data_IF_307862987311
#
_entry.id   IF_307862987311
#
_cell.length_a   1.000
_cell.length_b   1.000
_cell.length_c   1.000
_cell.angle_alpha   90.00
_cell.angle_beta   90.00
_cell.angle_gamma   90.00
#
_symmetry.space_group_name_H-M   'P 1'
#
loop_
_entity.id
_entity.type
_entity.pdbx_description
1 polymer ?
#
# COMPACT_ATOMS: atom_id res chain seq x y z
N UNK A 1 33.22 -39.10 27.55
CA UNK A 1 33.41 -38.27 27.33
C UNK A 1 32.72 -38.14 25.85
N UNK A 2 33.65 -39.39 25.33
CA UNK A 2 33.01 -39.72 23.23
C UNK A 2 31.84 -39.50 23.26
N UNK A 3 30.70 -40.59 24.12
CA UNK A 3 29.51 -40.82 23.95
C UNK A 3 28.97 -39.46 23.64
N UNK A 4 29.16 -38.52 24.21
CA UNK A 4 28.34 -37.75 24.41
C UNK A 4 28.40 -36.56 23.47
N UNK A 5 29.53 -36.40 22.72
CA UNK A 5 29.94 -35.73 21.44
C UNK A 5 29.21 -36.12 20.25
N UNK A 6 28.96 -37.46 20.16
CA UNK A 6 27.92 -38.13 19.34
C UNK A 6 26.71 -37.57 18.97
N UNK A 7 25.83 -37.56 20.34
CA UNK A 7 24.61 -37.07 20.42
C UNK A 7 24.15 -35.57 20.12
N UNK A 8 25.32 -34.79 20.18
CA UNK A 8 25.08 -33.32 19.68
C UNK A 8 25.36 -33.28 18.38
N UNK A 9 25.68 -34.18 17.43
CA UNK A 9 25.27 -34.13 16.14
C UNK A 9 24.48 -34.47 15.60
N UNK A 10 23.50 -35.55 16.49
CA UNK A 10 21.99 -35.60 15.35
C UNK A 10 21.13 -34.40 16.26
N UNK A 11 21.42 -33.43 17.01
CA UNK A 11 20.66 -32.26 17.51
C UNK A 11 20.72 -31.10 16.43
N UNK A 12 21.80 -31.37 15.61
CA UNK A 12 21.71 -29.83 14.75
C UNK A 12 21.71 -29.70 13.10
N UNK A 13 20.70 -31.23 12.59
CA UNK A 13 20.41 -31.14 11.14
C UNK A 13 18.86 -31.08 10.91
N UNK A 14 18.02 -30.35 11.99
CA UNK A 14 16.98 -29.81 11.13
C UNK A 14 17.15 -28.28 10.88
N UNK A 15 17.93 -27.88 9.79
CA UNK A 15 18.25 -26.65 9.21
C UNK A 15 16.82 -26.53 8.82
N UNK A 16 15.38 -26.08 9.17
CA UNK A 16 14.62 -25.85 8.08
C UNK A 16 15.21 -25.23 7.23
N UNK A 17 15.06 -25.56 5.68
CA UNK A 17 15.44 -24.59 4.61
C UNK A 17 14.18 -24.07 4.68
N UNK A 18 14.35 -22.17 4.87
CA UNK A 18 13.27 -21.37 4.91
C UNK A 18 12.39 -21.40 3.74
N UNK A 19 11.37 -21.43 3.57
CA UNK A 19 10.40 -21.51 2.57
C UNK A 19 10.73 -20.64 1.53
N UNK A 20 10.91 -20.47 0.75
CA UNK A 20 11.21 -19.15 -0.12
C UNK A 20 9.52 -18.64 -0.97
N UNK A 21 9.26 -17.76 -0.33
CA UNK A 21 7.23 -17.10 -0.29
C UNK A 21 7.41 -16.74 -2.09
N UNK A 22 8.82 -16.09 -2.62
CA UNK A 22 8.01 -15.60 -4.11
C UNK A 22 8.57 -16.94 -4.83
N UNK A 23 8.69 -18.32 -4.80
CA UNK A 23 8.73 -19.38 -5.56
C UNK A 23 7.24 -19.93 -5.47
N UNK A 24 6.98 -20.48 -3.93
CA UNK A 24 6.02 -21.78 -3.59
C UNK A 24 4.81 -20.94 -3.24
N UNK A 25 4.80 -19.65 -2.78
CA UNK A 25 3.32 -18.62 -2.32
C UNK A 25 3.05 -17.64 -2.88
N UNK A 26 3.57 -16.59 -3.60
CA UNK A 26 3.30 -15.82 -4.67
C UNK A 26 3.11 -16.13 -5.86
N UNK A 27 3.91 -16.74 -6.43
CA UNK A 27 2.78 -17.13 -7.91
C UNK A 27 1.44 -17.90 -7.67
N UNK A 28 1.27 -18.80 -6.88
CA UNK A 28 0.34 -18.79 -6.46
C UNK A 28 -1.44 -18.43 -5.97
N UNK A 29 -0.52 -17.19 -5.47
CA UNK A 29 -1.38 -16.32 -5.08
C UNK A 29 -1.50 -15.31 -6.19
N UNK A 30 -0.71 -15.12 -7.44
CA UNK A 30 -1.12 -14.47 -8.67
C UNK A 30 -2.06 -14.95 -9.21
N UNK A 31 -1.92 -16.70 -9.20
CA UNK A 31 -2.65 -16.96 -9.88
C UNK A 31 -4.51 -17.07 -9.25
N UNK A 32 -5.06 -16.86 -8.03
CA UNK A 32 -5.88 -17.13 -6.97
C UNK A 32 -6.74 -15.32 -7.86
N UNK A 33 -5.55 -14.55 -7.59
CA UNK A 33 -5.72 -12.97 -8.00
C UNK A 33 -6.38 -12.94 -9.61
N UNK A 34 -5.58 -13.89 -10.48
CA UNK A 34 -5.98 -13.40 -11.58
C UNK A 34 -7.47 -14.60 -12.00
N UNK A 35 -7.45 -15.49 -10.90
CA UNK A 35 -8.66 -15.97 -11.31
C UNK A 35 -10.39 -15.44 -11.19
N UNK A 36 -9.79 -14.65 -9.85
CA UNK A 36 -10.57 -13.18 -9.05
C UNK A 36 -11.24 -12.21 -10.25
N UNK A 37 -9.94 -11.73 -11.25
CA UNK A 37 -9.92 -10.78 -12.18
C UNK A 37 -10.84 -11.59 -13.48
N UNK A 38 -10.65 -12.85 -13.52
CA UNK A 38 -11.64 -13.24 -14.31
C UNK A 38 -13.12 -14.35 -14.04
N UNK A 39 -13.35 -13.86 -13.08
CA UNK A 39 -14.62 -13.89 -12.46
C UNK A 39 -14.75 -15.29 -11.61
N UNK A 40 -13.72 -16.10 -11.78
CA UNK A 40 -14.12 -17.72 -11.62
C UNK A 40 -13.35 -17.70 -10.07
N UNK A 41 -14.47 -17.70 -9.05
CA UNK A 41 -14.26 -17.16 -7.70
C UNK A 41 -14.11 -19.44 -7.18
N UNK A 42 -14.15 -19.98 -8.23
CA UNK A 42 -14.10 -21.44 -7.56
C UNK A 42 -12.70 -21.84 -7.30
N UNK A 43 -12.13 -21.54 -8.89
CA UNK A 43 -10.63 -21.35 -8.87
C UNK A 43 -9.92 -20.58 -8.07
N UNK A 44 -10.14 -19.43 -8.11
CA UNK A 44 -9.54 -18.82 -7.17
C UNK A 44 -9.35 -19.16 -5.71
N UNK A 45 -10.42 -19.66 -5.19
CA UNK A 45 -10.30 -20.21 -4.03
C UNK A 45 -9.63 -21.47 -4.09
N UNK A 46 -9.80 -22.37 -4.89
CA UNK A 46 -8.75 -23.20 -4.50
C UNK A 46 -7.16 -22.98 -4.56
N UNK A 47 -6.48 -22.50 -5.48
CA UNK A 47 -5.30 -21.43 -5.71
C UNK A 47 -5.36 -20.72 -4.17
N UNK A 48 -6.14 -20.32 -3.48
CA UNK A 48 -5.40 -19.46 -1.96
C UNK A 48 -5.82 -21.01 -1.00
N UNK A 49 -6.64 -22.02 -1.14
CA UNK A 49 -6.33 -22.91 -0.74
C UNK A 49 -4.97 -23.91 -0.52
N UNK A 50 -4.36 -24.01 -1.48
CA UNK A 50 -3.06 -24.07 -2.58
C UNK A 50 -2.05 -23.62 -1.70
N UNK A 51 -1.61 -22.15 -1.64
CA UNK A 51 -1.08 -21.50 -1.42
C UNK A 51 -1.28 -21.44 0.50
N UNK A 52 -2.05 -21.60 1.01
CA UNK A 52 -1.77 -21.64 2.58
C UNK A 52 -1.34 -22.87 2.92
N UNK A 53 -1.87 -24.09 1.98
CA UNK A 53 -1.37 -25.46 2.56
C UNK A 53 0.62 -25.66 2.36
N UNK A 54 0.96 -24.51 1.43
CA UNK A 54 2.68 -23.84 1.54
C UNK A 54 3.00 -23.47 2.45
N UNK A 55 2.74 -22.60 3.18
CA UNK A 55 3.14 -21.65 4.05
C UNK A 55 2.57 -22.15 5.12
N UNK A 56 3.30 -21.79 6.77
CA UNK A 56 2.54 -21.55 7.74
C UNK A 56 1.98 -20.79 7.81
N UNK A 57 2.29 -19.30 7.15
CA UNK A 57 1.95 -17.98 8.06
C UNK A 57 1.40 -16.84 6.68
N UNK A 58 -0.10 -17.86 5.98
CA UNK A 58 0.11 -16.60 5.12
C UNK A 58 -0.78 -14.81 5.17
N UNK A 59 -0.38 -14.06 4.17
CA UNK A 59 -0.81 -13.12 5.04
C UNK A 59 -2.38 -12.56 4.94
N UNK A 60 -3.05 -11.91 5.84
CA UNK A 60 -4.11 -11.85 6.55
C UNK A 60 -4.81 -11.13 5.11
N UNK A 61 -4.46 -10.35 3.98
CA UNK A 61 -5.31 -9.72 2.91
C UNK A 61 -5.48 -11.22 2.14
N UNK A 62 -4.81 -12.17 2.10
CA UNK A 62 -4.87 -13.33 1.32
C UNK A 62 -6.41 -14.26 1.72
N UNK A 63 -6.01 -14.02 3.17
CA UNK A 63 -6.83 -14.67 3.73
C UNK A 63 -8.41 -14.21 3.64
N UNK A 64 -8.33 -12.85 4.00
CA UNK A 64 -9.44 -11.90 3.18
C UNK A 64 -9.94 -12.14 1.64
N UNK A 65 -9.39 -12.05 1.09
CA UNK A 65 -9.59 -12.46 -0.89
C UNK A 65 -10.11 -13.88 -0.31
N UNK A 66 -9.72 -14.61 -0.35
CA UNK A 66 -10.21 -16.00 0.31
C UNK A 66 -11.88 -16.14 0.93
N UNK A 67 -11.77 -15.35 2.24
CA UNK A 67 -13.29 -15.17 2.49
C UNK A 67 -14.21 -14.63 1.63
N UNK A 68 -13.71 -13.80 1.07
CA UNK A 68 -14.61 -13.02 0.08
C UNK A 68 -14.99 -14.09 -1.30
N UNK A 69 -13.93 -14.65 -1.53
CA UNK A 69 -14.21 -15.58 -2.76
C UNK A 69 -15.58 -16.84 -2.01
N UNK A 70 -15.01 -17.74 -0.49
CA UNK A 70 -15.82 -18.57 -0.14
C UNK A 70 -17.44 -18.00 0.20
N UNK A 71 -17.31 -16.80 0.45
CA UNK A 71 -18.72 -16.11 0.59
C UNK A 71 -19.34 -16.32 -0.87
N UNK A 72 -18.81 -15.84 -2.12
CA UNK A 72 -19.63 -15.68 -3.04
C UNK A 72 -19.86 -17.00 -3.46
N UNK A 73 -19.12 -18.39 -3.63
CA UNK A 73 -19.31 -19.75 -4.00
C UNK A 73 -20.36 -20.50 -3.19
N UNK A 74 -21.06 -19.50 -1.77
CA UNK A 74 -21.64 -20.13 -1.16
C UNK A 74 -21.16 -21.05 0.31
N UNK A 75 -19.63 -21.15 0.21
CA UNK A 75 -19.16 -21.80 1.50
C UNK A 75 -18.27 -21.08 2.80
N UNK A 76 -19.86 -20.92 3.22
CA UNK A 76 -19.90 -20.09 4.32
C UNK A 76 -19.15 -20.71 5.72
N UNK A 77 -19.02 -21.81 6.29
CA UNK A 77 -17.87 -22.10 7.28
C UNK A 77 -16.67 -21.82 6.94
N UNK A 78 -16.43 -22.35 5.75
CA UNK A 78 -15.04 -21.72 5.21
C UNK A 78 -14.34 -20.06 5.53
N UNK A 79 -15.30 -19.68 4.90
CA UNK A 79 -15.48 -17.88 4.98
C UNK A 79 -14.99 -17.99 6.71
N UNK A 80 -15.88 -18.18 7.24
CA UNK A 80 -15.56 -18.15 9.01
C UNK A 80 -14.22 -18.70 9.65
N UNK A 81 -13.96 -19.71 8.87
CA UNK A 81 -12.79 -19.90 9.24
C UNK A 81 -11.53 -19.07 9.08
N UNK A 82 -11.67 -18.48 7.71
CA UNK A 82 -10.68 -17.50 7.06
C UNK A 82 -10.51 -15.63 7.82
N UNK A 83 -11.67 -15.91 8.37
CA UNK A 83 -12.46 -14.53 9.04
C UNK A 83 -11.53 -14.56 10.52
N UNK A 84 -11.64 -16.05 11.51
CA UNK A 84 -11.09 -15.94 12.93
C UNK A 84 -9.48 -15.93 12.14
N UNK A 85 -8.70 -16.68 10.78
CA UNK A 85 -7.21 -16.22 10.94
C UNK A 85 -6.75 -14.86 10.71
N UNK A 86 -7.57 -13.89 9.74
CA UNK A 86 -7.48 -12.62 10.07
C UNK A 86 -7.79 -12.02 11.86
N UNK A 87 -8.76 -12.29 12.08
CA UNK A 87 -8.19 -12.09 13.61
C UNK A 87 -7.30 -12.62 14.50
N UNK A 88 -7.07 -13.74 14.52
CA UNK A 88 -5.87 -13.59 14.91
C UNK A 88 -4.16 -13.08 15.00
N UNK A 89 -4.49 -12.85 13.87
CA UNK A 89 -3.47 -11.62 13.43
C UNK A 89 -3.85 -9.99 13.77
N UNK A 90 -4.76 -9.62 15.14
CA UNK A 90 -4.89 -8.45 15.37
C UNK A 90 -5.85 -7.66 14.71
N UNK A 91 -6.31 -8.16 13.79
CA UNK A 91 -7.91 -7.79 13.27
C UNK A 91 -9.17 -7.28 14.08
N UNK A 92 -9.62 -6.34 14.30
CA UNK A 92 -10.57 -5.81 15.25
C UNK A 92 -11.87 -6.62 14.40
N UNK A 93 -12.80 -7.20 15.17
CA UNK A 93 -14.09 -8.05 14.56
C UNK A 93 -14.90 -6.90 14.09
N UNK A 94 -15.11 -6.14 14.99
CA UNK A 94 -15.69 -4.93 14.57
C UNK A 94 -15.92 -4.48 13.77
N UNK A 95 -14.40 -4.54 12.73
CA UNK A 95 -13.70 -3.30 11.88
C UNK A 95 -14.80 -4.40 10.52
N UNK A 96 -14.96 -5.87 10.50
CA UNK A 96 -15.84 -6.07 9.05
C UNK A 96 -17.35 -6.15 8.77
N UNK A 97 -17.98 -4.92 10.33
CA UNK A 97 -19.06 -4.67 9.94
C UNK A 97 -18.87 -2.62 9.19
N UNK A 98 -17.74 -2.13 8.96
CA UNK A 98 -17.80 -1.22 8.33
C UNK A 98 -16.94 -1.85 7.09
N UNK A 99 -16.68 -2.67 6.75
CA UNK A 99 -16.38 -2.93 5.42
C UNK A 99 -17.20 -3.33 5.13
N UNK A 100 -17.89 -2.99 3.33
CA UNK A 100 -18.74 -3.12 2.59
C UNK A 100 -19.70 -4.00 2.59
N UNK A 101 -18.64 -4.72 2.01
CA UNK A 101 -19.10 -6.67 1.67
C UNK A 101 -19.56 -7.43 2.95
N UNK A 102 -18.67 -7.33 3.66
CA UNK A 102 -19.02 -8.18 5.24
C UNK A 102 -20.12 -7.74 6.13
N UNK A 103 -20.14 -6.45 5.95
CA UNK A 103 -21.47 -5.31 6.49
C UNK A 103 -23.11 -6.23 5.69
N UNK A 104 -22.90 -6.61 4.74
CA UNK A 104 -24.14 -7.23 4.32
C UNK A 104 -24.18 -8.74 4.71
N UNK A 105 -23.18 -9.48 4.73
CA UNK A 105 -23.03 -10.52 4.97
C UNK A 105 -23.25 -10.08 6.52
N UNK A 106 -22.66 -9.97 7.33
CA UNK A 106 -23.26 -9.85 8.68
C UNK A 106 -24.81 -9.10 8.82
N UNK A 107 -24.98 -8.85 8.28
CA UNK A 107 -26.49 -8.03 8.58
C UNK A 107 -27.62 -9.34 7.86
N UNK A 108 -27.30 -10.44 7.05
CA UNK A 108 -28.05 -11.44 6.97
C UNK A 108 -27.79 -12.61 6.94
N UNK A 109 -26.82 -13.04 7.24
CA UNK A 109 -26.33 -14.28 8.00
C UNK A 109 -26.95 -14.41 9.25
N UNK A 110 -27.43 -15.82 9.80
CA UNK A 110 -28.00 -15.72 10.98
C UNK A 110 -26.59 -16.56 11.90
N UNK A 111 -25.67 -16.76 11.38
CA UNK A 111 -24.67 -17.41 12.12
C UNK A 111 -23.48 -16.20 12.40
N UNK A 112 -23.48 -15.25 11.69
CA UNK A 112 -22.48 -13.81 12.19
C UNK A 112 -22.45 -13.53 13.79
N UNK A 113 -23.43 -13.58 14.57
CA UNK A 113 -23.60 -13.41 16.00
C UNK A 113 -23.04 -14.39 16.24
N UNK A 114 -23.13 -15.81 15.91
CA UNK A 114 -22.00 -16.88 17.02
C UNK A 114 -20.21 -16.37 16.38
N UNK A 115 -20.63 -16.46 15.40
CA UNK A 115 -18.79 -15.51 14.89
C UNK A 115 -18.20 -14.45 15.48
N UNK A 116 -19.01 -13.42 15.86
CA UNK A 116 -18.77 -12.29 16.48
C UNK A 116 -18.57 -12.48 18.02
N UNK A 117 -19.38 -13.58 18.68
CA UNK A 117 -18.52 -13.64 19.78
C UNK A 117 -17.99 -14.73 20.45
N UNK A 118 -17.54 -15.61 19.33
CA UNK A 118 -16.29 -16.51 18.94
C UNK A 118 -15.19 -15.74 19.14
N UNK A 119 -15.12 -14.87 17.41
CA UNK A 119 -13.62 -14.49 17.49
C UNK A 119 -13.53 -12.90 18.14
N UNK A 120 -14.04 -12.60 19.34
CA UNK A 120 -13.81 -12.01 20.06
C UNK A 120 -12.87 -12.75 21.76
N UNK A 121 -13.31 -13.31 21.49
CA UNK A 121 -12.11 -14.87 22.58
C UNK A 121 -10.87 -15.44 21.96
N UNK A 122 -10.74 -14.82 20.52
CA UNK A 122 -9.37 -15.27 19.95
C UNK A 122 -8.43 -13.85 20.24
N UNK A 123 -7.21 -14.23 20.86
CA UNK A 123 -6.13 -13.64 21.53
C UNK A 123 -4.95 -13.31 20.85
N UNK A 124 -5.28 -12.16 19.95
CA UNK A 124 -3.92 -12.31 18.73
C UNK A 124 -2.49 -13.12 19.27
N UNK A 125 -1.97 -13.17 18.74
CA UNK A 125 -0.36 -13.48 18.87
C UNK A 125 1.16 -12.77 18.70
N UNK A 126 0.51 -11.84 19.46
CA UNK A 126 1.44 -10.51 18.73
C UNK A 126 2.27 -9.61 19.72
N UNK A 127 3.26 -9.42 19.24
CA UNK A 127 4.03 -8.34 20.52
C UNK A 127 3.76 -7.09 20.67
N UNK A 128 3.48 -6.94 21.57
CA UNK A 128 2.41 -5.87 21.98
C UNK A 128 3.35 -4.55 22.38
N UNK A 129 4.66 -5.36 22.98
CA UNK A 129 5.60 -4.32 23.25
C UNK A 129 6.43 -3.79 22.09
N UNK A 130 6.72 -4.51 21.36
CA UNK A 130 7.54 -4.17 20.15
C UNK A 130 6.66 -3.24 19.27
N UNK A 131 5.07 -3.43 19.20
CA UNK A 131 4.26 -2.95 18.23
C UNK A 131 4.23 -1.33 18.68
N UNK A 132 4.09 -1.07 19.84
CA UNK A 132 4.17 0.28 20.83
C UNK A 132 5.14 0.94 20.39
N UNK A 133 5.74 0.40 20.53
CA UNK A 133 7.42 0.67 20.56
C UNK A 133 7.31 1.46 19.22
N UNK A 134 7.07 0.67 18.11
CA UNK A 134 7.59 0.95 16.95
C UNK A 134 6.57 2.09 16.72
N UNK A 135 5.25 1.86 17.21
CA UNK A 135 3.95 3.00 17.42
C UNK A 135 4.50 4.46 17.86
N UNK A 136 5.32 4.90 18.87
CA UNK A 136 5.91 5.47 19.15
C UNK A 136 6.95 6.45 18.59
N UNK A 137 7.78 5.27 17.40
CA UNK A 137 8.86 5.94 16.91
C UNK A 137 8.12 6.37 15.64
N UNK A 138 7.01 5.60 14.82
CA UNK A 138 6.22 6.24 13.59
C UNK A 138 5.30 7.96 14.01
N UNK A 139 5.34 7.83 15.04
CA UNK A 139 4.81 9.37 15.68
C UNK A 139 5.36 10.00 15.59
N UNK A 140 7.12 9.78 16.41
CA UNK A 140 7.77 10.90 16.31
C UNK A 140 8.54 11.11 15.12
N UNK A 141 8.26 10.31 13.64
CA UNK A 141 8.65 10.71 12.95
C UNK A 141 7.60 11.61 12.08
N UNK A 142 6.48 11.51 11.71
CA UNK A 142 5.55 12.07 11.26
C UNK A 142 4.99 13.32 11.90
N UNK A 143 5.62 13.46 13.77
CA UNK A 143 5.31 14.92 14.16
C UNK A 143 6.56 15.75 13.38
N UNK A 144 6.09 17.07 12.72
CA UNK A 144 7.08 17.80 11.85
C UNK A 144 7.04 18.86 12.98
N UNK A 145 8.77 19.17 12.47
CA UNK A 145 9.54 20.08 13.56
C UNK A 145 9.45 21.15 13.68
N UNK A 146 8.65 22.04 14.82
CA UNK A 146 8.56 23.39 15.22
C UNK A 146 9.65 24.26 15.07
N UNK A 147 10.20 25.34 14.04
CA UNK A 147 10.93 25.85 14.11
C UNK A 147 9.88 27.01 14.93
N UNK A 148 10.55 28.07 15.51
CA UNK A 148 9.43 29.36 16.11
C UNK A 148 9.57 30.27 15.04
N UNK A 149 8.67 30.81 14.10
CA UNK A 149 8.87 31.92 14.00
C UNK A 149 9.26 33.28 14.39
N UNK A 150 9.77 34.14 13.49
CA UNK A 150 10.74 35.44 13.86
C UNK A 150 9.45 36.26 14.55
N UNK A 151 9.60 37.17 15.09
CA UNK A 151 8.93 38.34 15.33
C UNK A 151 8.58 38.81 14.64
N UNK A 152 9.20 39.34 13.11
CA UNK A 152 8.60 40.23 12.29
C UNK A 152 7.50 39.40 11.40
N UNK A 153 7.78 38.22 11.50
CA UNK A 153 7.07 37.15 10.44
C UNK A 153 5.72 37.10 11.15
N UNK A 154 5.79 36.76 12.68
CA UNK A 154 4.44 36.69 14.08
C UNK A 154 3.41 38.42 13.39
N UNK A 155 4.28 39.31 13.08
CA UNK A 155 3.96 40.33 13.57
C UNK A 155 2.82 40.44 12.19
N UNK A 156 3.45 40.20 11.36
CA UNK A 156 3.01 39.90 9.78
C UNK A 156 1.88 39.61 9.32
N UNK A 157 2.20 37.85 10.11
CA UNK A 157 0.99 36.89 9.80
C UNK A 157 -0.38 37.80 10.95
N UNK A 158 -0.12 38.33 11.91
CA UNK A 158 -1.00 38.74 12.93
C UNK A 158 -1.83 40.17 12.07
N UNK A 159 -1.03 40.91 11.24
CA UNK A 159 -1.99 42.18 10.42
C UNK A 159 -2.31 41.31 9.42
N UNK A 160 -2.31 40.05 8.90
CA UNK A 160 -2.75 39.85 7.59
C UNK A 160 -3.67 38.77 7.28
N UNK A 161 -3.51 37.38 8.92
CA UNK A 161 -4.32 36.50 9.00
C UNK A 161 -5.46 36.74 10.25
N UNK A 162 -6.62 37.37 10.20
CA UNK A 162 -7.32 37.82 11.02
C UNK A 162 -8.10 36.19 11.42
N UNK A 163 -7.45 35.92 13.07
CA UNK A 163 -7.95 34.64 13.84
C UNK A 163 -7.11 33.47 13.67
N UNK A 164 -6.24 33.35 12.58
CA UNK A 164 -5.17 31.77 12.74
C UNK A 164 -3.95 32.30 14.39
N UNK A 165 -4.43 31.73 15.21
CA UNK A 165 -3.50 31.48 16.65
C UNK A 165 -2.31 30.65 15.97
N UNK A 166 -2.41 29.54 15.04
CA UNK A 166 -1.13 29.23 14.79
C UNK A 166 -1.24 28.28 13.41
N UNK A 167 -0.16 28.44 12.42
CA UNK A 167 0.55 27.86 10.99
C UNK A 167 1.70 27.44 10.85
N UNK A 168 1.63 26.78 10.39
CA UNK A 168 2.90 25.63 9.92
C UNK A 168 3.81 26.33 9.16
N UNK A 169 4.89 26.87 9.15
CA UNK A 169 5.87 27.39 8.19
C UNK A 169 5.91 27.08 6.41
N UNK A 170 5.75 25.64 6.64
CA UNK A 170 5.28 25.40 5.62
C UNK A 170 4.04 26.05 4.62
N UNK A 171 3.27 26.39 5.26
CA UNK A 171 1.73 26.92 4.80
C UNK A 171 1.79 28.50 4.65
N UNK A 172 3.19 28.96 5.14
CA UNK A 172 3.28 30.69 4.61
C UNK A 172 3.67 31.07 3.46
N UNK A 173 4.09 30.35 2.79
CA UNK A 173 4.57 29.82 1.73
C UNK A 173 3.14 30.27 0.45
N UNK A 174 2.35 29.93 1.08
CA UNK A 174 0.59 30.80 0.43
C UNK A 174 0.47 31.87 0.47
N UNK A 175 0.95 32.61 1.48
CA UNK A 175 0.47 34.00 1.96
C UNK A 175 0.82 35.11 0.61
N UNK A 176 -0.08 35.31 -0.11
CA UNK A 176 0.11 36.43 -1.44
C UNK A 176 0.52 37.31 -0.48
N UNK A 177 1.73 38.33 -1.46
CA UNK A 177 1.88 39.90 -1.09
C UNK A 177 3.27 39.69 0.26
N UNK A 178 3.64 38.91 0.52
CA UNK A 178 4.75 38.92 1.87
C UNK A 178 6.13 39.40 1.12
N UNK A 179 6.36 40.53 1.95
CA UNK A 179 7.81 41.09 1.56
C UNK A 179 8.68 40.56 1.61
N UNK A 180 9.46 40.85 0.56
CA UNK A 180 10.75 39.86 0.02
C UNK A 180 11.82 39.23 1.23
N UNK A 181 12.15 40.22 1.80
CA UNK A 181 12.77 39.88 3.26
C UNK A 181 12.34 38.87 3.87
N UNK A 182 10.63 39.05 4.30
CA UNK A 182 10.49 38.10 5.04
C UNK A 182 10.36 36.49 4.47
N UNK A 183 9.37 36.66 3.14
CA UNK A 183 9.55 35.64 2.33
C UNK A 183 11.13 34.42 2.36
N UNK A 184 12.01 35.39 2.50
CA UNK A 184 13.44 35.04 2.50
C UNK A 184 14.00 34.10 3.83
N UNK A 185 12.99 34.47 4.82
CA UNK A 185 13.22 33.92 6.03
C UNK A 185 12.48 32.91 6.30
N UNK A 186 10.90 32.62 5.65
CA UNK A 186 9.76 31.77 5.47
C UNK A 186 10.73 30.36 4.97
N UNK A 187 11.95 30.49 3.54
CA UNK A 187 12.55 29.91 3.34
C UNK A 187 13.77 29.55 3.60
N UNK A 188 14.31 30.08 4.95
CA UNK A 188 15.09 29.85 5.48
C UNK A 188 14.68 29.14 6.74
N UNK A 189 13.80 29.03 7.29
CA UNK A 189 12.71 28.51 8.16
C UNK A 189 12.69 27.36 7.59
N UNK A 190 11.98 27.22 6.52
CA UNK A 190 11.94 25.95 6.09
C UNK A 190 13.01 25.23 5.57
N UNK A 191 14.23 25.81 5.27
CA UNK A 191 15.43 24.64 4.91
C UNK A 191 15.53 24.34 6.36
N UNK A 192 15.82 25.05 7.60
CA UNK A 192 16.20 24.54 9.01
C UNK A 192 14.94 23.85 9.31
N UNK A 193 13.62 23.59 9.31
CA UNK A 193 13.08 22.47 9.29
C UNK A 193 12.61 21.30 8.99
N UNK A 194 13.12 21.22 7.45
CA UNK A 194 13.44 20.22 6.34
C UNK A 194 14.91 19.59 7.19
N UNK A 195 15.70 20.17 7.73
CA UNK A 195 16.96 19.60 8.15
C UNK A 195 16.78 18.69 9.68
N UNK A 196 15.97 19.64 10.48
CA UNK A 196 15.49 18.81 12.12
C UNK A 196 14.69 17.68 11.42
N UNK A 197 14.36 17.70 10.32
CA UNK A 197 13.29 16.67 9.90
C UNK A 197 14.33 15.38 9.76
N UNK A 198 15.27 15.60 8.56
CA UNK A 198 15.56 14.74 7.90
C UNK A 198 16.97 14.26 9.35
N UNK A 199 16.83 14.91 10.21
CA UNK A 199 17.93 14.12 11.56
C UNK A 199 16.83 13.55 12.23
N UNK A 200 15.63 14.19 13.02
CA UNK A 200 14.39 12.92 13.47
C UNK A 200 14.47 11.59 13.19
N UNK A 201 14.12 11.65 11.21
CA UNK A 201 14.02 10.51 10.60
C UNK A 201 15.06 9.48 10.60
N UNK A 202 16.77 9.93 10.49
CA UNK A 202 17.91 10.01 10.34
C UNK A 202 17.72 8.78 11.82
N UNK A 203 18.18 9.19 12.85
CA UNK A 203 17.45 8.69 14.07
C UNK A 203 17.10 7.82 14.24
N UNK A 204 15.71 8.28 14.24
CA UNK A 204 14.63 6.57 14.19
C UNK A 204 15.12 6.07 13.41
N UNK A 205 15.22 5.91 12.17
CA UNK A 205 15.36 4.88 10.93
C UNK A 205 16.69 3.79 12.10
N UNK A 206 17.82 4.39 11.92
CA UNK A 206 18.66 4.20 12.86
C UNK A 206 18.21 2.74 13.69
N UNK A 207 17.07 3.50 14.82
CA UNK A 207 16.78 2.54 15.55
C UNK A 207 15.91 1.15 15.47
N UNK A 208 15.20 1.78 14.41
CA UNK A 208 14.09 0.42 13.96
C UNK A 208 15.32 -0.07 12.72
N UNK A 209 16.35 0.15 12.25
CA UNK A 209 17.05 -1.08 11.75
C UNK A 209 17.89 -2.09 12.79
N UNK A 210 18.05 -1.32 13.95
CA UNK A 210 18.89 -2.49 15.05
C UNK A 210 17.72 -3.14 16.21
N UNK A 211 16.25 -2.93 15.68
CA UNK A 211 15.25 -3.53 16.17
C UNK A 211 14.91 -4.85 14.87
N UNK A 212 15.24 -4.46 13.31
CA UNK A 212 15.45 -5.61 12.62
C UNK A 212 16.74 -6.20 12.70
N UNK A 213 18.03 -5.56 13.02
CA UNK A 213 18.71 -6.53 13.38
C UNK A 213 18.49 -7.52 14.39
N UNK A 214 17.91 -7.47 15.53
CA UNK A 214 17.58 -8.04 16.76
C UNK A 214 16.20 -9.13 16.15
N UNK A 215 15.46 -8.98 16.06
CA UNK A 215 14.12 -9.38 15.82
C UNK A 215 14.17 -9.52 13.94
N UNK A 216 14.73 -9.80 13.48
CA UNK A 216 14.60 -9.87 11.92
C UNK A 216 13.31 -8.84 11.19
N UNK A 217 13.21 -9.20 10.39
CA UNK A 217 11.50 -8.29 9.31
C UNK A 217 10.22 -8.63 10.44
N UNK A 218 9.82 -7.50 10.90
CA UNK A 218 8.84 -7.44 11.74
C UNK A 218 7.41 -7.59 11.03
N UNK A 219 6.98 -8.90 10.79
CA UNK A 219 5.45 -9.12 10.11
C UNK A 219 4.56 -8.92 10.39
N UNK A 220 3.38 -9.19 9.98
CA UNK A 220 2.02 -8.87 10.55
C UNK A 220 1.91 -10.29 11.34
N UNK A 221 2.25 -11.01 11.38
CA UNK A 221 2.24 -12.12 12.73
C UNK A 221 2.54 -11.53 13.95
N UNK A 222 3.93 -10.96 14.07
CA UNK A 222 4.41 -10.56 15.20
C UNK A 222 4.02 -9.13 15.54
N UNK A 223 3.22 -8.55 14.96
CA UNK A 223 3.30 -7.00 15.22
C UNK A 223 1.50 -7.08 15.62
N UNK A 224 1.06 -7.55 14.65
CA UNK A 224 -0.34 -7.61 14.16
C UNK A 224 -0.59 -6.33 12.96
N UNK A 225 -1.52 -6.29 12.61
CA UNK A 225 -2.40 -5.19 11.55
C UNK A 225 -1.98 -3.55 12.77
N UNK A 226 -2.05 -2.61 11.25
CA UNK A 226 -1.44 -1.38 12.13
C UNK A 226 -3.16 -0.88 12.14
N UNK A 227 -3.50 -0.43 13.16
CA UNK A 227 -4.46 -0.05 13.88
C UNK A 227 -4.44 1.15 14.25
N UNK A 228 -3.36 2.00 13.48
CA UNK A 228 -3.26 3.57 13.83
C UNK A 228 -4.57 4.24 13.15
N UNK A 229 -4.74 3.62 11.60
CA UNK A 229 -5.84 3.74 10.91
C UNK A 229 -7.28 3.36 11.61
N UNK A 230 -7.63 2.42 12.23
CA UNK A 230 -8.82 2.05 12.99
C UNK A 230 -9.56 3.16 13.24
N UNK A 231 -8.36 3.71 14.87
CA UNK A 231 -9.13 4.74 15.69
C UNK A 231 -9.30 5.78 15.15
N UNK A 232 -8.68 6.21 13.59
CA UNK A 232 -9.16 7.66 13.46
C UNK A 232 -10.28 7.75 11.79
N UNK A 233 -11.42 6.73 11.65
CA UNK A 233 -12.12 7.16 10.77
C UNK A 233 -12.72 8.21 10.33
N UNK A 234 -12.23 9.48 11.11
CA UNK A 234 -12.75 10.91 11.24
C UNK A 234 -11.58 11.96 10.99
N UNK A 235 -10.57 11.15 10.03
CA UNK A 235 -9.99 11.54 9.32
C UNK A 235 -10.61 12.24 8.17
N UNK A 236 -9.92 13.88 7.71
CA UNK A 236 -10.89 15.02 6.93
C UNK A 236 -11.04 14.26 5.71
N UNK A 237 -12.34 14.29 5.03
CA UNK A 237 -12.63 13.90 3.59
C UNK A 237 -11.73 14.12 2.72
N UNK A 238 -10.76 13.76 2.41
CA UNK A 238 -9.94 14.32 1.73
C UNK A 238 -10.07 13.13 0.48
N UNK A 239 -10.81 13.67 -0.40
CA UNK A 239 -11.49 12.87 -1.91
C UNK A 239 -12.75 12.89 -1.31
N UNK A 240 -13.50 12.98 -1.76
CA UNK A 240 -14.79 12.66 -1.76
C UNK A 240 -15.29 12.18 -3.53
N UNK A 241 -14.31 11.90 -4.25
CA UNK A 241 -14.25 11.59 -5.92
C UNK A 241 -13.62 10.04 -6.03
N UNK A 242 -14.99 9.05 -5.73
CA UNK A 242 -14.95 7.81 -6.35
C UNK A 242 -14.31 6.58 -5.80
N UNK A 243 -13.49 6.97 -4.52
CA UNK A 243 -12.61 6.00 -4.08
C UNK A 243 -12.89 5.41 -2.57
N UNK A 244 -13.81 6.26 -1.79
CA UNK A 244 -14.41 5.76 -0.70
C UNK A 244 -15.08 4.54 -0.13
N UNK A 245 -14.79 4.00 -1.30
CA UNK A 245 -15.76 2.40 -0.61
C UNK A 245 -14.68 1.13 -0.01
N UNK A 246 -12.92 1.85 -0.26
CA UNK A 246 -12.28 0.80 0.11
C UNK A 246 -11.34 0.88 1.01
N UNK A 247 -11.54 1.70 2.27
CA UNK A 247 -11.31 2.41 2.94
C UNK A 247 -11.04 1.42 4.32
N UNK A 248 -12.12 0.91 4.37
CA UNK A 248 -12.20 -0.19 5.78
C UNK A 248 -10.90 -1.20 5.50
N UNK A 249 -10.41 -1.69 4.02
CA UNK A 249 -9.98 -2.68 3.48
C UNK A 249 -8.56 -2.40 3.52
N UNK A 250 -7.97 -0.96 3.16
CA UNK A 250 -7.18 0.12 3.06
C UNK A 250 -6.41 -0.82 4.51
N UNK A 251 -6.55 -1.55 5.92
CA UNK A 251 -6.03 -1.75 6.61
C UNK A 251 -5.22 -2.78 6.63
N UNK A 252 -5.63 -4.19 5.76
CA UNK A 252 -4.83 -5.31 5.27
C UNK A 252 -3.99 -5.01 4.05
N UNK A 253 -4.44 -3.57 3.18
CA UNK A 253 -3.89 -3.45 2.31
C UNK A 253 -2.44 -2.99 2.66
N UNK A 254 -1.96 -2.32 3.32
CA UNK A 254 -0.73 -1.33 4.03
C UNK A 254 0.00 -2.26 5.70
N UNK A 255 0.25 -3.45 5.45
CA UNK A 255 0.99 -3.69 6.65
C UNK A 255 2.34 -4.01 6.57
N UNK A 256 3.60 -2.95 6.99
CA UNK A 256 3.94 -2.97 8.30
C UNK A 256 4.24 -1.39 8.39
N UNK A 257 3.63 -0.86 10.28
CA UNK A 257 4.69 0.40 10.70
C UNK A 257 5.90 0.09 10.49
N UNK A 258 6.94 -0.89 10.09
CA UNK A 258 7.88 -0.95 9.66
C UNK A 258 8.23 -0.38 8.22
N UNK A 259 7.21 -0.71 7.12
CA UNK A 259 7.33 -0.35 6.13
C UNK A 259 7.24 1.03 5.71
N UNK A 260 5.92 1.48 6.78
CA UNK A 260 5.83 3.11 6.85
C UNK A 260 6.51 4.04 7.47
N UNK A 261 7.55 3.48 8.25
CA UNK A 261 8.97 3.94 8.59
C UNK A 261 10.40 4.24 7.93
N UNK A 262 10.44 3.12 7.14
CA UNK A 262 11.33 2.92 6.20
C UNK A 262 10.65 3.74 4.67
N UNK A 263 9.43 3.86 4.96
CA UNK A 263 9.30 5.03 3.10
C UNK A 263 9.52 6.33 3.56
N UNK A 264 9.17 6.93 4.98
CA UNK A 264 9.84 7.88 5.31
C UNK A 264 11.31 8.12 4.88
N UNK A 265 12.00 7.15 5.42
CA UNK A 265 13.41 7.33 5.03
C UNK A 265 13.73 7.68 3.60
N UNK A 266 13.13 7.12 2.81
CA UNK A 266 13.24 6.95 1.37
C UNK A 266 13.11 8.65 0.65
N UNK A 267 11.97 9.95 1.47
CA UNK A 267 12.02 11.06 1.37
C UNK A 267 13.07 11.95 1.50
N UNK A 268 14.54 11.08 2.12
CA UNK A 268 15.66 12.16 2.41
C UNK A 268 16.55 12.71 1.11
N UNK A 269 15.55 13.52 0.32
CA UNK A 269 16.66 14.17 -0.21
C UNK A 269 18.01 14.26 -0.70
N UNK A 270 18.76 14.34 0.80
CA UNK A 270 20.02 15.02 0.68
C UNK A 270 21.44 13.98 1.61
N UNK A 271 20.72 13.03 2.54
CA UNK A 271 21.31 12.36 3.57
C UNK A 271 21.23 10.99 3.53
N UNK A 272 22.64 10.29 3.41
CA UNK A 272 23.27 9.17 3.74
C UNK A 272 22.16 8.00 3.30
N UNK A 273 21.95 7.44 1.98
CA UNK A 273 21.01 7.14 1.72
C UNK A 273 21.38 5.34 2.02
N UNK A 274 20.38 5.16 3.17
CA UNK A 274 20.74 3.60 3.66
C UNK A 274 19.95 3.12 2.85
N UNK A 275 20.94 2.30 2.12
CA UNK A 275 20.27 0.83 1.41
C UNK A 275 20.03 -0.41 2.09
N UNK A 276 18.46 -0.60 2.21
CA UNK A 276 17.80 -1.27 2.92
C UNK A 276 17.43 -1.97 2.06
N UNK A 277 17.48 -2.20 0.44
CA UNK A 277 16.67 -3.15 -0.18
C UNK A 277 17.37 -4.73 0.35
N UNK A 278 18.57 -4.59 0.60
CA UNK A 278 18.87 -6.19 0.98
C UNK A 278 18.07 -6.64 2.07
N UNK A 279 17.09 -6.03 2.72
CA UNK A 279 16.56 -6.84 4.32
C UNK A 279 15.35 -6.80 3.82
N UNK A 280 14.93 -6.22 3.11
CA UNK A 280 13.17 -5.78 2.17
C UNK A 280 13.32 -7.41 1.39
N UNK A 281 14.21 -7.72 0.56
CA UNK A 281 14.41 -8.74 -0.46
C UNK A 281 14.65 -10.19 0.48
N UNK A 282 15.04 -10.01 1.66
CA UNK A 282 15.36 -11.12 2.57
C UNK A 282 13.57 -11.54 3.35
N UNK A 283 12.57 -10.51 3.69
CA UNK A 283 11.82 -10.37 4.40
C UNK A 283 10.92 -10.51 3.14
N UNK A 284 10.77 -10.77 1.62
CA UNK A 284 10.09 -11.14 0.96
C UNK A 284 10.07 -12.59 0.73
N UNK A 285 11.46 -12.99 0.56
CA UNK A 285 11.25 -14.61 0.49
C UNK A 285 10.88 -15.25 1.90
N UNK A 286 11.31 -15.05 3.07
CA UNK A 286 10.88 -15.20 4.08
C UNK A 286 9.28 -15.55 4.38
N UNK A 287 8.55 -14.46 3.30
CA UNK A 287 7.19 -14.23 3.92
C UNK A 287 6.11 -13.27 4.70
N UNK A 288 7.69 -12.12 5.10
CA UNK A 288 7.29 -11.25 5.98
C UNK A 288 6.66 -9.80 5.66
N UNK A 289 7.37 -9.74 4.41
CA UNK A 289 7.13 -8.60 4.01
C UNK A 289 6.17 -9.28 1.96
N UNK A 290 5.33 -8.19 1.78
CA UNK A 290 4.94 -8.29 0.42
C UNK A 290 5.60 -7.65 -0.62
N UNK A 291 5.86 -8.54 -1.81
CA UNK A 291 6.57 -8.11 -2.61
C UNK A 291 6.24 -6.44 -3.57
N UNK A 292 4.98 -5.96 -3.62
CA UNK A 292 4.62 -4.34 -3.51
C UNK A 292 5.02 -3.88 -2.16
N UNK A 293 5.86 -4.22 -1.38
CA UNK A 293 5.96 -3.05 -0.62
C UNK A 293 7.10 -2.54 -0.85
N UNK A 294 7.99 -3.39 -1.77
CA UNK A 294 9.69 -3.17 -2.67
C UNK A 294 9.07 -1.79 -3.30
N UNK A 295 8.24 -1.78 -4.30
CA UNK A 295 7.63 -0.68 -5.08
C UNK A 295 7.97 0.60 -4.21
N UNK A 296 7.16 0.55 -2.92
CA UNK A 296 7.47 2.42 -2.35
C UNK A 296 8.94 2.19 -2.36
N UNK A 297 9.88 0.93 -1.71
CA UNK A 297 11.16 1.41 -1.55
C UNK A 297 11.99 1.64 -2.39
N UNK A 298 12.26 0.77 -3.00
CA UNK A 298 12.81 0.73 -4.16
C UNK A 298 12.99 1.90 -5.43
N UNK A 299 11.94 2.45 -5.37
CA UNK A 299 11.19 3.68 -6.37
C UNK A 299 12.39 5.08 -5.57
N UNK A 300 12.62 5.00 -4.75
CA UNK A 300 13.65 6.31 -3.99
C UNK A 300 15.06 6.18 -4.22
N UNK A 301 14.78 4.59 -3.90
CA UNK A 301 16.92 4.26 -3.68
C UNK A 301 17.60 3.94 -4.79
N UNK A 302 16.54 3.21 -5.59
CA UNK A 302 17.59 3.04 -6.67
C UNK A 302 16.94 4.07 -8.19
N UNK A 303 17.75 4.59 -9.13
CA UNK A 303 17.85 5.07 -10.28
C UNK A 303 17.12 4.21 -11.25
N UNK A 304 16.50 2.73 -10.54
CA UNK A 304 16.22 1.73 -11.85
C UNK A 304 14.57 1.76 -11.64
N UNK A 305 13.85 2.23 -12.92
CA UNK A 305 12.63 2.19 -13.15
C UNK A 305 12.18 0.62 -13.45
N UNK A 306 11.47 0.12 -12.42
CA UNK A 306 11.06 -1.40 -12.13
C UNK A 306 9.17 -0.71 -12.60
N UNK A 307 8.79 -0.93 -13.93
CA UNK A 307 7.71 -0.14 -14.11
C UNK A 307 6.73 -0.76 -13.38
N UNK A 308 5.87 -0.66 -13.10
CA UNK A 308 5.01 -1.27 -11.82
C UNK A 308 3.83 -2.01 -12.65
N UNK A 309 3.92 -1.88 -13.73
CA UNK A 309 2.31 -2.23 -15.00
C UNK A 309 1.75 -1.23 -14.58
N UNK A 310 1.74 0.50 -14.65
CA UNK A 310 0.81 1.19 -14.23
C UNK A 310 0.29 1.49 -15.69
N UNK A 311 -1.21 1.48 -15.56
CA UNK A 311 -2.22 1.58 -16.30
C UNK A 311 -2.48 3.36 -16.43
N UNK A 312 -2.67 4.12 -17.42
CA UNK A 312 -3.54 5.30 -17.26
C UNK A 312 -5.28 5.02 -17.61
N UNK A 313 -5.70 5.23 -17.10
CA UNK A 313 -7.34 5.46 -17.15
C UNK A 313 -7.53 6.85 -17.92
N UNK A 314 -7.83 7.05 -18.93
CA UNK A 314 -8.33 8.62 -19.71
C UNK A 314 -9.51 8.99 -20.14
N UNK A 315 -10.31 9.71 -19.23
CA UNK A 315 -11.16 10.03 -19.60
C UNK A 315 -11.40 11.36 -20.73
N UNK A 316 -11.85 11.55 -21.73
CA UNK A 316 -11.64 12.64 -22.79
C UNK A 316 -12.27 13.78 -22.22
N UNK A 317 -12.32 14.79 -22.43
CA UNK A 317 -13.08 16.19 -23.05
C UNK A 317 -12.09 17.68 -23.65
N UNK A 318 -13.07 17.97 -24.25
CA UNK A 318 -12.81 19.16 -24.83
C UNK A 318 -12.72 20.03 -24.48
N UNK A 319 -12.00 21.16 -24.74
CA UNK A 319 -11.81 22.51 -24.00
C UNK A 319 -12.82 23.17 -23.83
N UNK A 320 -13.53 23.90 -23.14
CA UNK A 320 -14.21 25.10 -23.87
C UNK A 320 -14.53 25.81 -24.77
N UNK A 321 -14.93 25.93 -26.16
CA UNK A 321 -15.24 26.30 -27.41
C UNK A 321 -14.82 25.47 -28.31
N UNK A 322 -14.11 24.20 -28.27
CA UNK A 322 -13.82 23.38 -29.55
C UNK A 322 -15.21 22.36 -29.49
N UNK A 323 -15.17 23.10 -30.89
CA UNK A 323 -16.45 22.19 -32.12
C UNK A 323 -15.28 21.40 -32.22
N UNK A 324 -15.53 19.64 -31.89
CA UNK A 324 -15.32 18.48 -33.11
C UNK A 324 -15.99 18.45 -34.50
N UNK A 325 -15.81 18.52 -35.84
CA UNK A 325 -16.95 18.29 -36.62
C UNK A 325 -16.54 16.88 -37.04
N UNK A 326 -16.01 16.09 -35.92
CA UNK A 326 -15.94 14.43 -36.60
C UNK A 326 -17.39 13.60 -35.52
N UNK A 327 -18.07 13.32 -36.36
CA UNK A 327 -19.17 12.31 -35.76
C UNK A 327 -19.23 11.09 -34.65
N UNK A 328 -17.47 11.06 -35.07
CA UNK A 328 -17.51 9.86 -34.01
C UNK A 328 -16.88 9.98 -32.55
N UNK A 329 -16.88 11.67 -32.56
CA UNK A 329 -16.31 12.17 -31.38
C UNK A 329 -17.72 11.92 -29.87
N UNK A 330 -18.63 12.26 -30.22
CA UNK A 330 -19.75 12.40 -29.42
C UNK A 330 -20.22 10.83 -28.90
N UNK A 331 -19.25 9.82 -29.84
CA UNK A 331 -19.12 8.37 -29.61
C UNK A 331 -17.75 8.14 -28.26
N UNK A 332 -16.49 9.01 -28.78
CA UNK A 332 -15.70 8.47 -28.23
C UNK A 332 -15.26 9.66 -26.81
N UNK A 333 -16.37 10.36 -26.69
CA UNK A 333 -16.13 11.76 -25.14
C UNK A 333 -16.65 10.78 -24.05
N UNK A 334 -17.80 9.84 -24.98
CA UNK A 334 -18.29 8.91 -22.60
C UNK A 334 -17.18 7.86 -22.42
N UNK A 335 -16.62 7.71 -23.36
CA UNK A 335 -16.00 6.25 -22.99
C UNK A 335 -14.63 6.64 -22.38
N UNK A 336 -14.09 5.51 -21.45
CA UNK A 336 -12.91 5.30 -20.93
C UNK A 336 -12.13 4.83 -21.72
N UNK A 337 -10.36 5.14 -22.09
CA UNK A 337 -9.50 4.51 -22.38
C UNK A 337 -8.34 4.70 -21.88
N UNK A 338 -7.66 2.82 -21.94
CA UNK A 338 -6.74 2.27 -21.27
C UNK A 338 -5.44 2.43 -22.11
N UNK A 339 -4.52 3.11 -21.64
CA UNK A 339 -3.21 2.89 -21.65
C UNK A 339 -2.27 2.29 -20.90
N UNK A 340 -1.42 1.45 -21.01
CA UNK A 340 -0.26 0.86 -20.85
C UNK A 340 0.65 1.58 -20.77
N UNK A 341 1.57 1.78 -19.80
CA UNK A 341 2.76 2.36 -19.29
C UNK A 341 3.57 1.85 -20.09
N UNK A 342 4.67 2.55 -21.17
CA UNK A 342 5.62 1.65 -21.61
C UNK A 342 7.28 2.08 -21.19
N UNK A 343 8.10 1.40 -20.81
CA UNK A 343 9.33 2.38 -20.69
C UNK A 343 10.10 2.22 -21.67
N UNK A 344 10.64 3.95 -21.31
CA UNK A 344 11.49 4.27 -22.51
C UNK A 344 12.66 4.11 -23.21
N UNK A 345 13.25 2.98 -21.89
CA UNK A 345 14.75 2.60 -21.60
C UNK A 345 14.93 1.17 -21.43
N UNK A 346 13.64 -0.15 -21.05
CA UNK A 346 13.62 -1.22 -21.26
C UNK A 346 12.34 -1.97 -21.69
N UNK A 347 13.36 -2.76 -22.50
CA UNK A 347 11.97 -4.03 -22.61
C UNK A 347 10.98 -5.04 -22.22
N UNK A 348 10.39 -5.41 -22.32
CA UNK A 348 9.19 -5.87 -21.29
C UNK A 348 9.60 -7.07 -20.73
N UNK A 349 10.88 -7.56 -21.30
CA UNK A 349 11.47 -9.18 -20.88
C UNK A 349 12.40 -8.55 -19.87
N UNK A 350 12.94 -7.30 -19.62
CA UNK A 350 14.13 -7.17 -19.12
C UNK A 350 12.84 -6.40 -17.45
N UNK A 351 11.38 -5.82 -17.75
CA UNK A 351 11.08 -5.66 -16.96
C UNK A 351 10.46 -7.04 -16.19
N UNK A 352 10.26 -8.00 -16.76
CA UNK A 352 9.56 -9.14 -16.28
C UNK A 352 10.24 -9.86 -15.27
N UNK A 353 11.71 -9.85 -15.35
CA UNK A 353 12.80 -10.51 -14.82
C UNK A 353 12.87 -9.85 -13.71
N UNK A 354 13.12 -8.38 -14.39
CA UNK A 354 13.74 -7.53 -12.89
C UNK A 354 12.51 -7.82 -11.75
N UNK A 355 10.89 -7.53 -12.10
CA UNK A 355 9.64 -8.22 -11.14
C UNK A 355 9.59 -9.36 -10.89
N UNK A 356 9.88 -10.72 -11.54
CA UNK A 356 10.08 -11.87 -11.27
C UNK A 356 11.46 -11.99 -9.85
N UNK A 357 12.35 -11.74 -10.04
CA UNK A 357 13.51 -11.36 -8.91
C UNK A 357 13.22 -11.12 -8.23
N UNK A 358 11.70 -9.60 -7.61
CA UNK A 358 11.28 -9.04 -6.52
C UNK A 358 10.05 -9.99 -6.14
N UNK A 359 9.42 -11.38 -6.52
CA UNK A 359 8.54 -11.87 -6.59
C UNK A 359 7.27 -11.20 -6.92
N UNK A 360 7.18 -10.20 -7.77
CA UNK A 360 6.52 -9.55 -8.49
C UNK A 360 5.83 -10.52 -9.79
N UNK A 361 4.51 -9.99 -10.15
CA UNK A 361 4.20 -10.94 -11.14
C UNK A 361 4.05 -10.24 -12.04
N UNK A 362 4.16 -11.10 -13.67
CA UNK A 362 4.51 -10.23 -14.85
C UNK A 362 3.97 -8.93 -15.13
N UNK A 363 3.95 -7.82 -16.04
CA UNK A 363 3.73 -7.11 -16.43
C UNK A 363 2.46 -7.33 -16.62
N UNK A 364 2.11 -7.84 -17.73
CA UNK A 364 0.80 -8.83 -18.67
C UNK A 364 -0.25 -8.56 -17.27
N UNK A 365 0.13 -9.57 -16.20
CA UNK A 365 -0.92 -9.44 -14.91
C UNK A 365 -1.12 -8.55 -14.29
N UNK A 366 0.06 -7.30 -13.72
CA UNK A 366 -0.28 -6.31 -13.19
C UNK A 366 -1.33 -5.57 -13.76
N UNK A 367 -1.14 -5.50 -15.55
CA UNK A 367 -2.30 -4.33 -16.08
C UNK A 367 -3.34 -4.92 -16.06
N UNK A 368 -3.70 -6.49 -15.85
CA UNK A 368 -5.11 -7.03 -15.94
C UNK A 368 -5.63 -6.52 -14.51
N UNK A 369 -4.59 -6.76 -13.40
CA UNK A 369 -5.20 -6.42 -12.07
C UNK A 369 -5.16 -4.94 -12.07
N UNK A 370 -4.65 -4.14 -12.50
CA UNK A 370 -4.90 -2.95 -12.46
C UNK A 370 -6.21 -2.50 -12.95
N UNK A 371 -6.37 -3.13 -14.21
CA UNK A 371 -8.09 -3.22 -14.71
C UNK A 371 -9.07 -3.39 -13.89
N UNK A 372 -8.95 -4.43 -13.22
CA UNK A 372 -9.84 -4.69 -12.42
C UNK A 372 -10.12 -4.09 -10.79
N UNK A 373 -9.02 -2.94 -10.46
CA UNK A 373 -9.30 -2.15 -9.44
C UNK A 373 -9.59 -1.14 -9.94
N UNK A 374 -9.81 -0.79 -11.16
CA UNK A 374 -10.31 1.08 -11.82
C UNK A 374 -11.70 0.58 -11.17
N UNK A 375 -12.35 -0.50 -10.70
CA UNK A 375 -13.78 -0.76 -10.91
C UNK A 375 -14.07 -0.44 -9.13
N UNK A 376 -15.07 -0.65 -8.65
CA UNK A 376 -15.45 -1.05 -7.23
C UNK A 376 -15.61 -2.48 -7.29
N UNK A 377 -14.86 -2.93 -5.67
CA UNK A 377 -14.70 -4.33 -6.30
C UNK A 377 -14.11 -4.88 -4.70
N UNK A 378 -14.71 -5.74 -3.85
CA UNK A 378 -14.89 -5.96 -2.55
C UNK A 378 -13.16 -6.37 -2.33
N UNK A 379 -12.22 -6.86 -3.51
CA UNK A 379 -11.10 -7.69 -3.46
C UNK A 379 -9.92 -7.05 -2.64
N UNK A 380 -8.57 -7.55 -2.04
CA UNK A 380 -7.85 -6.86 -2.18
C UNK A 380 -6.61 -7.21 -2.81
N UNK A 381 -6.43 -6.84 -3.82
CA UNK A 381 -5.49 -7.31 -4.88
C UNK A 381 -4.29 -6.74 -5.37
N UNK A 382 -3.07 -7.23 -4.98
CA UNK A 382 -1.92 -6.33 -5.40
C UNK A 382 -1.43 -6.31 -6.97
N UNK A 383 -0.32 -5.63 -7.27
CA UNK A 383 0.07 -5.75 -8.84
C UNK A 383 -1.03 -4.53 -9.64
N UNK A 384 -0.15 -3.82 -10.50
CA UNK A 384 -0.77 -3.03 -11.58
C UNK A 384 -0.86 -1.21 -10.44
N UNK A 385 -0.52 -0.36 -11.05
CA UNK A 385 -1.30 0.83 -10.42
C UNK A 385 -2.41 1.40 -11.66
N UNK A 386 -3.54 2.08 -11.45
CA UNK A 386 -4.30 2.93 -12.19
C UNK A 386 -4.08 4.04 -11.80
N UNK A 387 -4.10 5.12 -12.95
CA UNK A 387 -4.48 6.71 -12.86
C UNK A 387 -5.42 6.75 -13.55
N UNK A 388 -6.70 7.52 -13.08
CA UNK A 388 -7.39 7.83 -13.71
C UNK A 388 -7.32 9.45 -13.88
N UNK A 389 -7.33 10.06 -15.04
CA UNK A 389 -6.90 11.15 -15.25
C UNK A 389 -8.19 11.89 -16.29
N UNK A 390 -8.86 12.83 -16.21
CA UNK A 390 -9.75 13.19 -16.90
C UNK A 390 -8.70 14.39 -17.94
N UNK A 391 -8.77 14.04 -19.55
CA UNK A 391 -7.76 15.03 -20.08
C UNK A 391 -8.38 16.06 -20.86
N UNK A 392 -8.47 16.77 -20.59
CA UNK A 392 -8.55 18.03 -21.60
C UNK A 392 -7.81 17.69 -22.60
N UNK A 393 -8.69 17.99 -24.15
CA UNK A 393 -7.98 18.29 -25.18
C UNK A 393 -8.06 19.60 -25.94
N UNK A 394 -7.08 20.30 -26.43
CA UNK A 394 -7.36 21.82 -26.59
C UNK A 394 -7.40 21.68 -28.25
N UNK A 395 -7.81 20.59 -29.13
CA UNK A 395 -7.98 19.91 -30.41
C UNK A 395 -8.24 18.90 -30.81
N UNK A 396 -9.24 18.72 -31.76
CA UNK A 396 -9.28 17.52 -32.37
C UNK A 396 -8.47 16.28 -32.85
N UNK A 397 -7.39 17.25 -33.20
CA UNK A 397 -6.57 16.27 -33.95
C UNK A 397 -5.58 15.41 -33.21
N UNK A 398 -5.32 15.74 -31.67
CA UNK A 398 -4.46 15.26 -30.45
C UNK A 398 -5.54 14.15 -30.06
N UNK A 399 -6.59 13.87 -30.01
CA UNK A 399 -8.42 12.64 -29.66
C UNK A 399 -6.88 11.26 -30.13
N UNK A 400 -6.59 11.23 -31.31
CA UNK A 400 -6.60 10.16 -32.00
C UNK A 400 -5.38 9.67 -31.23
N UNK A 401 -4.46 10.59 -30.99
CA UNK A 401 -2.96 10.79 -30.80
C UNK A 401 -2.58 9.93 -29.39
N UNK A 402 -3.35 10.82 -28.65
CA UNK A 402 -4.48 10.70 -27.70
C UNK A 402 -4.63 8.61 -26.89
N UNK A 403 -5.24 8.36 -27.81
CA UNK A 403 -5.86 7.18 -27.58
C UNK A 403 -5.41 5.78 -28.51
N UNK A 404 -4.08 6.48 -29.28
CA UNK A 404 -3.46 5.36 -30.08
C UNK A 404 -3.09 4.38 -29.28
N UNK A 405 -3.21 2.86 -29.20
CA UNK A 405 -2.66 1.58 -28.62
C UNK A 405 -3.22 1.75 -27.26
N UNK A 406 -4.23 2.68 -26.86
CA UNK A 406 -5.97 2.71 -25.82
C UNK A 406 -6.77 1.73 -26.06
N UNK A 407 -7.03 0.73 -25.14
CA UNK A 407 -8.15 0.04 -24.95
C UNK A 407 -8.88 0.62 -24.76
N UNK A 408 -10.87 0.79 -25.06
CA UNK A 408 -11.88 1.38 -24.97
C UNK A 408 -12.37 0.43 -24.06
N UNK A 409 -12.48 0.71 -22.50
CA UNK A 409 -13.63 0.41 -21.65
C UNK A 409 -15.06 0.41 -22.53
N UNK A 410 -15.71 -0.90 -22.47
CA UNK A 410 -17.17 -0.88 -22.30
C UNK A 410 -17.92 -0.54 -21.11
#
# INVERSE_FOLDING_TARGET
>A
MKKLLLLLFFYSSISYAQIDFTRIYHPIINEAELAIVDTNYHEALAFYNEAFANVEKPFAKDYYNAAVCATIVGKMPVMFDFLEKIVAKGYQIENFRHDFFFKNVADTCKQWANFEKQAKLIKPQINTELRDSLRNIYRLITKPPVTPITAELRSYIKAHEKEQKWMPVDSLVLMNNMPKNLQNQVDSLRKLNSMKEADIIRDKLLIVLKMLDIHGFLDENLLGLNQYFQTNMQGPPFRNNTVTANYSSSYLYENTLVGDILMFSSFQRQVDKIDISPIIKQAIREGKAHPVIIKALVGYSTDEPCTMGKVLVMQLRLEDNINCPNKDWDIKKEKYYWKKEKSATLSEIEINERRQNLGLEKLEDAYRKAFFKSRPTPFLIYGGSYQAELAYIPNCELIDKMIKGAIVLR
#
